data_IF_091861021317
#
_entry.id   IF_091861021317
#
_cell.length_a   1.000
_cell.length_b   1.000
_cell.length_c   1.000
_cell.angle_alpha   90.00
_cell.angle_beta   90.00
_cell.angle_gamma   90.00
#
_symmetry.space_group_name_H-M   'P 1'
#
loop_
_entity.id
_entity.type
_entity.pdbx_description
1 polymer ?
#
# COMPACT_ATOMS: atom_id res chain seq x y z
N UNK A 1 -3.73 -21.99 -5.88
CA UNK A 1 -3.82 -21.91 -4.40
C UNK A 1 -5.45 -22.87 -3.47
N UNK A 2 -4.71 -23.20 -2.37
CA UNK A 2 -5.94 -23.78 -1.63
C UNK A 2 -5.68 -23.27 -0.89
N UNK A 3 -7.37 -23.69 -0.56
CA UNK A 3 -7.64 -22.67 1.20
C UNK A 3 -8.78 -23.25 1.57
N UNK A 4 -8.25 -23.32 2.97
CA UNK A 4 -8.83 -24.17 4.37
C UNK A 4 -9.93 -23.40 4.41
N UNK A 5 -11.30 -24.12 4.22
CA UNK A 5 -12.57 -23.45 4.53
C UNK A 5 -13.51 -23.03 3.64
N UNK A 6 -13.05 -22.70 2.88
CA UNK A 6 -14.22 -22.17 1.52
C UNK A 6 -13.40 -22.90 0.37
N UNK A 7 -14.68 -23.37 -0.51
CA UNK A 7 -14.49 -23.68 -1.61
C UNK A 7 -14.06 -22.58 -2.32
N UNK A 8 -12.98 -21.79 -2.36
CA UNK A 8 -12.22 -20.84 -3.29
C UNK A 8 -11.73 -22.12 -4.49
N UNK A 9 -12.26 -21.81 -5.96
CA UNK A 9 -11.51 -22.82 -6.59
C UNK A 9 -10.15 -22.58 -7.11
N UNK A 10 -9.04 -23.38 -7.07
CA UNK A 10 -7.42 -23.12 -6.89
C UNK A 10 -7.55 -22.07 -8.51
N UNK A 11 -6.82 -21.15 -8.08
CA UNK A 11 -6.77 -19.88 -9.04
C UNK A 11 -5.12 -21.09 -9.93
N UNK A 12 -5.47 -21.17 -11.31
CA UNK A 12 -4.78 -21.57 -12.32
C UNK A 12 -4.06 -20.56 -12.96
N UNK A 13 -2.97 -20.23 -13.29
CA UNK A 13 -2.02 -19.28 -13.93
C UNK A 13 -1.27 -19.95 -14.67
N UNK A 14 -1.38 -20.02 -16.40
CA UNK A 14 -0.59 -20.74 -16.77
C UNK A 14 0.12 -19.89 -17.85
N UNK A 15 1.78 -19.67 -18.07
CA UNK A 15 2.66 -18.95 -18.81
C UNK A 15 3.73 -19.78 -19.47
N UNK A 16 4.32 -18.95 -20.64
CA UNK A 16 5.38 -19.74 -20.76
C UNK A 16 6.54 -19.36 -20.25
N UNK A 17 7.53 -19.95 -19.88
CA UNK A 17 8.60 -19.72 -18.83
C UNK A 17 10.27 -19.25 -19.82
N UNK A 18 10.17 -18.35 -20.67
CA UNK A 18 11.09 -18.17 -21.62
C UNK A 18 12.73 -18.00 -20.96
N UNK A 19 12.68 -17.36 -19.41
CA UNK A 19 13.67 -17.35 -18.99
C UNK A 19 13.97 -17.04 -17.55
N UNK A 20 14.73 -16.67 -16.89
CA UNK A 20 14.92 -16.46 -15.22
C UNK A 20 14.08 -15.34 -15.14
N UNK A 21 13.15 -15.68 -13.46
CA UNK A 21 12.59 -14.25 -13.22
C UNK A 21 13.35 -13.03 -12.79
N UNK A 22 12.78 -12.02 -12.52
CA UNK A 22 13.31 -10.89 -11.68
C UNK A 22 12.02 -10.01 -11.12
N UNK A 23 12.49 -9.54 -10.08
CA UNK A 23 11.50 -9.38 -8.68
C UNK A 23 11.48 -7.81 -9.03
N UNK A 24 12.03 -7.20 -10.23
CA UNK A 24 11.78 -5.56 -10.88
C UNK A 24 11.32 -5.58 -12.21
N UNK A 25 10.32 -7.05 -12.53
CA UNK A 25 9.67 -7.15 -13.39
C UNK A 25 8.51 -8.05 -13.27
N UNK A 26 7.50 -7.43 -13.09
CA UNK A 26 6.28 -8.30 -12.46
C UNK A 26 5.70 -9.28 -13.63
N UNK A 27 5.75 -8.86 -14.97
CA UNK A 27 5.43 -9.75 -15.81
C UNK A 27 6.61 -10.78 -15.98
N UNK A 28 7.32 -11.22 -15.45
CA UNK A 28 8.42 -12.55 -15.11
C UNK A 28 7.85 -13.01 -14.64
N UNK A 29 6.78 -12.90 -13.41
CA UNK A 29 6.25 -14.01 -12.20
C UNK A 29 4.81 -14.40 -12.27
N UNK A 30 5.15 -15.43 -11.91
CA UNK A 30 3.20 -15.59 -11.83
C UNK A 30 2.62 -14.62 -10.43
N UNK A 31 1.53 -13.96 -10.92
CA UNK A 31 0.67 -13.15 -10.01
C UNK A 31 -0.38 -13.22 -9.73
N UNK A 32 -1.21 -14.20 -8.97
CA UNK A 32 -2.58 -14.56 -8.55
C UNK A 32 -3.44 -13.15 -8.26
N UNK A 33 -4.09 -12.80 -8.70
CA UNK A 33 -5.37 -12.07 -8.04
C UNK A 33 -6.26 -12.60 -6.85
N UNK A 34 -6.12 -12.25 -6.40
CA UNK A 34 -7.54 -12.90 -5.48
C UNK A 34 -8.64 -11.86 -5.26
N UNK A 35 -9.76 -12.21 -5.33
CA UNK A 35 -10.76 -10.99 -4.89
C UNK A 35 -10.55 -10.73 -3.74
N UNK A 36 -10.86 -9.20 -2.51
CA UNK A 36 -10.99 -8.67 -1.64
C UNK A 36 -11.70 -9.48 -0.73
N UNK A 37 -12.76 -10.40 -0.67
CA UNK A 37 -13.85 -10.76 -0.23
C UNK A 37 -13.09 -11.81 0.30
N UNK A 38 -12.42 -12.72 -0.33
CA UNK A 38 -11.55 -14.25 0.08
C UNK A 38 -10.62 -13.59 0.85
N UNK A 39 -10.24 -12.61 1.52
CA UNK A 39 -9.16 -12.02 2.66
C UNK A 39 -10.23 -11.56 3.75
N UNK A 40 -11.50 -12.02 3.85
CA UNK A 40 -12.09 -11.86 5.06
C UNK A 40 -11.62 -13.08 6.12
N UNK A 41 -10.67 -12.24 6.54
CA UNK A 41 -10.40 -13.46 7.93
C UNK A 41 -8.62 -14.00 7.36
N UNK A 42 -8.58 -15.29 7.84
CA UNK A 42 -7.33 -15.73 7.85
C UNK A 42 -6.89 -16.91 6.24
N UNK A 43 -6.41 -16.60 5.53
CA UNK A 43 -6.28 -17.33 4.30
C UNK A 43 -5.35 -18.37 4.64
N UNK A 44 -5.35 -19.45 4.38
CA UNK A 44 -4.45 -20.49 4.22
C UNK A 44 -3.96 -20.98 3.11
N UNK A 45 -2.42 -20.94 2.16
CA UNK A 45 -2.31 -20.91 1.40
C UNK A 45 -1.32 -21.71 0.81
N UNK A 46 -1.28 -22.36 -0.78
CA UNK A 46 -0.36 -23.09 -0.82
C UNK A 46 0.01 -22.51 -2.31
N UNK A 47 1.17 -22.67 -2.96
CA UNK A 47 1.60 -22.33 -4.23
C UNK A 47 2.43 -23.37 -4.58
N UNK A 48 1.75 -24.56 -5.77
CA UNK A 48 2.55 -25.59 -6.47
C UNK A 48 2.71 -25.19 -7.56
N UNK A 49 3.51 -25.48 -8.60
CA UNK A 49 4.24 -25.08 -9.71
C UNK A 49 3.91 -26.94 -10.52
N UNK A 50 3.32 -27.04 -12.07
CA UNK A 50 3.15 -27.72 -12.73
C UNK A 50 3.43 -27.19 -13.42
N UNK A 51 4.23 -28.56 -14.50
CA UNK A 51 4.62 -28.77 -16.38
C UNK A 51 3.56 -28.77 -16.61
N UNK A 52 2.87 -28.13 -17.88
CA UNK A 52 2.18 -28.60 -18.48
C UNK A 52 1.94 -29.09 -19.46
N UNK A 53 3.44 -29.39 -20.30
CA UNK A 53 3.88 -30.45 -20.93
C UNK A 53 4.08 -31.84 -20.94
N UNK A 54 3.36 -32.49 -21.97
CA UNK A 54 3.20 -33.87 -21.82
C UNK A 54 4.74 -34.31 -21.97
N UNK A 55 5.43 -33.53 -22.75
CA UNK A 55 7.34 -34.63 -22.67
C UNK A 55 8.16 -34.80 -21.40
N UNK A 56 7.65 -34.13 -20.36
CA UNK A 56 8.84 -34.04 -19.40
C UNK A 56 8.39 -35.63 -18.61
N UNK A 57 9.75 -35.73 -18.69
CA UNK A 57 10.63 -37.09 -17.81
C UNK A 57 9.70 -36.67 -15.84
N UNK A 58 8.80 -35.99 -15.92
CA UNK A 58 9.00 -35.30 -14.62
C UNK A 58 7.32 -35.32 -14.32
N UNK A 59 6.91 -36.59 -14.19
CA UNK A 59 5.65 -37.00 -13.90
C UNK A 59 5.06 -37.03 -12.77
N UNK A 60 5.63 -36.21 -11.56
CA UNK A 60 4.73 -36.10 -10.66
C UNK A 60 5.55 -34.55 -10.01
N UNK A 61 4.86 -33.80 -9.16
CA UNK A 61 5.20 -32.30 -8.81
C UNK A 61 6.26 -32.50 -7.95
N UNK A 62 7.33 -32.33 -8.13
CA UNK A 62 8.73 -32.44 -7.26
C UNK A 62 8.44 -31.91 -5.75
N UNK A 63 8.61 -31.82 -4.66
CA UNK A 63 8.53 -31.57 -3.45
C UNK A 63 9.33 -30.02 -3.34
N UNK A 64 10.00 -30.23 -4.74
CA UNK A 64 10.52 -28.66 -4.76
C UNK A 64 10.02 -27.76 -5.70
N UNK A 65 8.42 -27.91 -6.23
CA UNK A 65 7.89 -27.22 -6.83
C UNK A 65 6.64 -27.17 -6.32
N UNK A 66 6.24 -27.01 -4.82
CA UNK A 66 5.50 -26.39 -3.92
C UNK A 66 6.08 -25.74 -2.61
N UNK A 67 5.39 -24.37 -2.40
CA UNK A 67 5.84 -23.38 -1.38
C UNK A 67 4.53 -23.48 -0.57
N UNK A 68 4.81 -23.27 0.90
CA UNK A 68 6.04 -23.76 1.61
C UNK A 68 6.41 -25.08 1.23
N UNK A 69 7.74 -25.61 0.89
CA UNK A 69 8.27 -27.08 0.78
C UNK A 69 7.98 -28.09 2.30
N UNK A 70 7.88 -27.53 3.39
CA UNK A 70 7.19 -28.34 4.60
C UNK A 70 5.73 -28.97 4.71
N UNK A 71 5.40 -28.60 3.26
CA UNK A 71 4.42 -29.38 2.72
C UNK A 71 2.77 -29.12 4.18
N UNK A 72 3.05 -27.60 4.82
CA UNK A 72 2.46 -27.08 5.46
C UNK A 72 1.82 -25.86 4.41
N UNK A 73 0.70 -25.15 4.82
CA UNK A 73 0.24 -24.14 4.57
C UNK A 73 0.98 -22.56 4.88
N UNK A 74 0.76 -21.58 4.06
CA UNK A 74 0.83 -20.07 5.40
C UNK A 74 -0.44 -19.56 5.48
N UNK A 75 -0.15 -18.48 6.70
CA UNK A 75 -1.21 -18.02 6.94
C UNK A 75 -1.24 -16.73 6.15
N UNK A 76 -2.26 -15.95 5.45
CA UNK A 76 -2.43 -14.65 5.61
C UNK A 76 -3.70 -14.19 5.87
N UNK A 77 -3.14 -12.88 7.11
CA UNK A 77 -4.29 -12.49 8.03
C UNK A 77 -4.62 -10.87 7.37
N UNK A 78 -6.16 -10.53 7.33
CA UNK A 78 -6.55 -9.56 7.15
C UNK A 78 -6.49 -8.84 8.21
N UNK A 79 -5.92 -7.63 8.77
CA UNK A 79 -5.71 -7.13 9.95
C UNK A 79 -6.35 -5.81 9.50
N UNK A 80 -7.91 -5.85 9.85
CA UNK A 80 -8.32 -4.92 9.72
C UNK A 80 -7.89 -3.32 10.58
N UNK A 81 -7.30 -2.84 9.92
CA UNK A 81 -6.89 -1.84 10.23
C UNK A 81 -7.44 -0.28 9.07
N UNK A 82 -7.56 0.46 9.91
CA UNK A 82 -7.78 2.32 10.07
C UNK A 82 -6.61 2.63 9.31
N UNK A 83 -6.39 2.98 8.26
CA UNK A 83 -5.14 3.83 8.39
C UNK A 83 -6.05 5.77 8.57
N UNK A 84 -5.37 6.06 9.66
CA UNK A 84 -6.08 7.74 9.95
C UNK A 84 -5.17 8.79 9.12
N UNK A 85 -5.52 9.61 8.62
CA UNK A 85 -5.02 10.51 8.35
C UNK A 85 -5.75 11.65 8.38
N UNK A 86 -4.91 12.65 8.73
CA UNK A 86 -5.12 14.38 9.06
C UNK A 86 -4.37 15.25 8.03
N UNK A 87 -4.87 15.59 6.55
CA UNK A 87 -4.38 16.00 6.12
C UNK A 87 -4.55 17.77 6.20
N UNK A 88 -3.18 18.16 6.69
CA UNK A 88 -2.44 19.37 7.02
C UNK A 88 -2.37 20.24 5.88
N UNK A 89 -3.36 21.64 5.52
CA UNK A 89 -2.84 21.97 4.09
C UNK A 89 -1.81 23.23 4.68
N UNK A 90 -0.64 23.81 4.00
CA UNK A 90 -0.08 24.79 4.31
C UNK A 90 -0.36 26.02 3.54
N UNK A 91 -0.73 26.81 4.01
CA UNK A 91 -0.49 28.13 3.74
C UNK A 91 0.99 28.66 3.41
N UNK A 92 1.24 29.18 2.49
CA UNK A 92 2.74 29.58 1.80
C UNK A 92 3.18 30.86 2.01
N UNK A 93 3.08 31.94 2.88
CA UNK A 93 3.34 33.38 2.88
C UNK A 93 5.63 33.91 2.88
N UNK A 94 6.00 33.12 2.53
CA UNK A 94 7.17 33.47 2.85
C UNK A 94 7.59 34.34 1.88
N UNK A 95 7.02 33.95 0.83
CA UNK A 95 6.95 34.79 -1.05
C UNK A 95 5.76 35.78 -1.24
N UNK A 96 5.50 36.04 0.08
CA UNK A 96 3.99 37.47 -0.08
C UNK A 96 2.91 36.61 -0.49
N UNK A 97 3.36 35.75 -1.45
CA UNK A 97 1.71 35.00 -2.05
C UNK A 97 0.18 34.34 -1.29
N UNK A 98 0.88 34.00 0.32
CA UNK A 98 -0.05 33.50 0.93
C UNK A 98 -1.17 32.05 0.07
N UNK A 99 -0.30 31.40 -1.04
CA UNK A 99 -0.68 30.20 -1.77
C UNK A 99 -1.00 28.91 -0.49
N UNK A 100 -2.40 28.46 -1.20
CA UNK A 100 -2.77 27.02 -0.48
C UNK A 100 -2.89 25.94 -1.43
N UNK A 101 -2.97 24.43 -0.99
CA UNK A 101 -3.12 23.58 -1.46
C UNK A 101 -4.42 23.65 -1.95
N UNK A 102 -4.85 22.84 -3.03
CA UNK A 102 -6.58 22.69 -3.06
C UNK A 102 -7.38 21.71 -2.17
N UNK A 103 -7.70 22.00 -1.29
CA UNK A 103 -8.46 21.11 -0.61
C UNK A 103 -10.01 20.75 -0.68
N UNK A 104 -10.59 21.18 -1.99
CA UNK A 104 -11.81 20.94 -2.59
C UNK A 104 -11.95 19.47 -2.34
N UNK A 105 -13.14 18.59 -2.50
CA UNK A 105 -13.64 17.69 -2.22
C UNK A 105 -13.24 16.79 -3.27
N UNK A 106 -13.20 16.59 -4.29
CA UNK A 106 -12.55 16.25 -5.57
C UNK A 106 -11.02 16.26 -5.20
N UNK A 107 -10.15 17.15 -4.94
CA UNK A 107 -8.74 16.98 -4.19
C UNK A 107 -8.60 15.84 -3.41
N UNK A 108 -9.04 15.91 -2.41
CA UNK A 108 -9.27 15.08 -1.22
C UNK A 108 -9.27 13.20 -1.79
N UNK A 109 -10.66 13.41 -2.91
CA UNK A 109 -11.29 11.90 -3.29
C UNK A 109 -9.48 11.04 -4.23
N UNK A 110 -9.23 12.38 -4.28
CA UNK A 110 -7.69 11.92 -4.86
C UNK A 110 -6.90 11.36 -4.15
N UNK A 111 -6.60 11.92 -3.27
CA UNK A 111 -5.51 12.02 -1.86
C UNK A 111 -5.90 10.29 -0.89
N UNK A 112 -7.63 10.07 -0.98
CA UNK A 112 -7.75 8.68 -0.41
C UNK A 112 -7.72 7.92 -1.44
N UNK A 113 -7.87 7.70 -2.91
CA UNK A 113 -7.24 7.07 -3.94
C UNK A 113 -5.87 6.64 -3.89
N UNK A 114 -5.14 7.38 -3.24
CA UNK A 114 -3.51 7.38 -3.72
C UNK A 114 -3.04 6.64 -2.13
N UNK A 115 -3.82 6.94 -1.23
CA UNK A 115 -3.90 6.24 0.22
C UNK A 115 -4.12 4.47 0.03
N UNK A 116 -5.42 4.18 -0.41
CA UNK A 116 -5.55 3.29 -0.92
C UNK A 116 -4.88 2.70 -1.64
N UNK A 117 -4.30 3.43 -3.11
CA UNK A 117 -3.45 2.07 -4.19
C UNK A 117 -1.85 1.73 -3.15
N UNK A 118 -1.80 2.59 -1.83
CA UNK A 118 0.02 2.71 -1.34
C UNK A 118 -0.01 1.96 -0.38
N UNK A 119 -1.07 1.69 0.67
CA UNK A 119 -1.37 1.06 1.77
C UNK A 119 -2.06 0.04 1.93
N UNK A 120 -1.60 -1.41 2.51
CA UNK A 120 -2.49 -2.10 2.40
C UNK A 120 -3.35 -2.34 3.64
N UNK A 121 -4.54 -1.57 3.97
CA UNK A 121 -5.37 -0.79 5.12
C UNK A 121 -7.06 -1.46 4.50
N UNK A 122 -7.69 -1.80 5.45
CA UNK A 122 -8.89 -2.02 5.20
C UNK A 122 -9.78 -1.09 4.97
N UNK A 123 -9.48 0.19 5.82
CA UNK A 123 -10.63 1.19 5.47
C UNK A 123 -9.65 2.20 6.05
N UNK A 124 -9.92 3.74 5.75
CA UNK A 124 -8.81 4.96 5.65
C UNK A 124 -9.87 6.02 5.96
N UNK A 125 -9.64 6.71 7.49
CA UNK A 125 -9.94 8.11 7.39
C UNK A 125 -9.50 9.37 7.61
N UNK A 126 -9.75 10.06 6.64
CA UNK A 126 -9.29 11.12 6.03
C UNK A 126 -10.07 12.29 6.54
N UNK A 127 -9.30 13.22 7.03
CA UNK A 127 -9.53 14.22 7.54
C UNK A 127 -8.97 15.86 6.69
N UNK A 128 -9.29 17.06 6.82
CA UNK A 128 -8.99 17.58 6.56
C UNK A 128 -9.03 18.96 7.78
N UNK A 129 -7.56 19.37 7.77
CA UNK A 129 -6.95 20.38 9.00
C UNK A 129 -7.72 21.80 8.32
N UNK A 130 -7.44 22.04 9.79
CA UNK A 130 -7.53 23.98 9.49
C UNK A 130 -6.04 24.43 8.33
N UNK A 131 -5.65 25.19 7.39
CA UNK A 131 -4.56 25.46 6.81
C UNK A 131 -3.69 26.03 8.38
N UNK A 132 -2.28 25.81 8.14
CA UNK A 132 -1.02 26.41 9.12
C UNK A 132 -0.43 27.60 7.92
N UNK A 133 -0.58 28.24 8.85
CA UNK A 133 0.37 29.59 8.00
C UNK A 133 1.87 29.18 8.17
N UNK A 134 3.01 29.29 7.15
CA UNK A 134 4.41 29.26 7.01
C UNK A 134 5.06 30.36 6.57
N UNK A 135 5.79 30.93 7.00
CA UNK A 135 6.18 32.21 6.78
C UNK A 135 7.82 32.19 6.53
N UNK A 136 8.51 30.88 6.54
CA UNK A 136 9.81 30.18 6.64
C UNK A 136 10.19 30.31 5.03
N UNK A 137 11.34 30.63 4.41
CA UNK A 137 11.75 30.29 2.95
C UNK A 137 11.71 28.60 2.93
N UNK A 138 10.83 27.81 2.04
CA UNK A 138 11.24 26.58 1.90
C UNK A 138 11.86 26.32 0.57
N UNK A 139 12.99 25.92 0.11
CA UNK A 139 13.91 25.92 -1.32
C UNK A 139 13.55 24.37 -1.96
N UNK A 140 13.83 24.45 -3.07
CA UNK A 140 13.35 23.49 -4.06
C UNK A 140 15.11 22.40 -3.48
N UNK A 141 15.96 22.77 -3.27
CA UNK A 141 16.89 22.48 -2.98
C UNK A 141 16.93 21.73 -1.38
N UNK A 142 15.80 21.76 -0.76
CA UNK A 142 15.62 21.00 0.35
C UNK A 142 15.91 21.58 1.84
N UNK A 143 16.18 23.00 1.68
CA UNK A 143 16.22 23.75 2.88
C UNK A 143 14.88 24.51 3.17
N UNK A 144 14.69 24.32 4.56
CA UNK A 144 13.65 24.87 5.03
C UNK A 144 12.71 23.45 5.19
N UNK A 145 12.70 22.38 4.47
CA UNK A 145 11.55 21.21 4.68
C UNK A 145 11.55 20.58 5.93
N UNK A 146 13.16 20.39 6.82
CA UNK A 146 12.90 19.85 7.97
C UNK A 146 12.22 20.58 8.88
N UNK A 147 12.18 22.19 8.66
CA UNK A 147 11.41 22.73 10.08
C UNK A 147 9.91 22.72 9.83
N UNK A 148 9.66 22.91 9.02
CA UNK A 148 8.12 22.12 8.11
C UNK A 148 7.97 20.85 8.98
N UNK A 149 8.88 19.50 8.05
CA UNK A 149 8.21 18.82 9.18
C UNK A 149 8.34 18.60 10.65
N UNK A 150 9.00 19.52 11.05
CA UNK A 150 9.35 19.44 13.14
C UNK A 150 8.08 20.50 13.15
N UNK A 151 7.57 21.05 12.45
CA UNK A 151 6.29 22.21 12.66
C UNK A 151 5.16 21.51 12.82
N UNK A 152 4.80 20.21 11.95
CA UNK A 152 4.04 19.57 11.42
C UNK A 152 3.46 18.73 12.38
N UNK A 153 5.03 18.21 13.05
CA UNK A 153 4.72 17.24 14.28
C UNK A 153 4.47 17.90 15.49
N UNK A 154 5.26 19.06 15.80
CA UNK A 154 4.47 19.61 16.86
C UNK A 154 3.27 20.19 16.55
N UNK A 155 2.90 20.26 15.91
CA UNK A 155 1.21 20.36 15.80
C UNK A 155 0.19 19.46 15.92
N UNK A 156 0.67 18.38 15.75
CA UNK A 156 0.43 16.74 16.18
C UNK A 156 0.25 16.81 17.89
N UNK A 157 0.83 16.90 18.22
CA UNK A 157 1.60 17.37 20.01
C UNK A 157 0.41 18.05 20.20
N UNK A 158 0.48 19.44 19.71
CA UNK A 158 -0.75 20.17 20.19
C UNK A 158 -2.22 20.15 19.83
N UNK A 159 -2.50 19.09 19.27
CA UNK A 159 -3.44 18.80 18.60
C UNK A 159 -4.26 17.73 19.21
N UNK A 160 -3.41 17.12 20.17
CA UNK A 160 -3.22 16.04 21.23
C UNK A 160 -4.14 14.87 20.53
N UNK A 161 -3.40 14.56 18.89
CA UNK A 161 -4.13 14.28 18.34
C UNK A 161 -3.86 12.23 18.90
N UNK A 162 -4.44 11.29 18.61
CA UNK A 162 -3.77 9.64 18.51
C UNK A 162 -2.80 9.60 17.83
N UNK A 163 -2.74 8.33 18.58
CA UNK A 163 -1.09 8.75 18.26
C UNK A 163 -1.39 7.31 16.70
N UNK A 164 -1.99 6.70 16.72
CA UNK A 164 -2.66 6.30 15.21
C UNK A 164 -2.75 6.94 14.48
N UNK A 165 -2.81 8.15 14.14
CA UNK A 165 -3.12 9.45 13.33
C UNK A 165 -2.01 9.88 12.63
N UNK A 166 -1.66 10.03 11.11
CA UNK A 166 -0.59 10.31 10.51
C UNK A 166 -0.77 12.19 10.05
N UNK A 167 -0.15 12.75 10.65
CA UNK A 167 -0.25 14.14 9.65
C UNK A 167 0.82 14.13 8.54
N UNK A 168 -0.19 14.28 7.14
CA UNK A 168 0.30 14.85 5.74
C UNK A 168 0.15 15.77 5.72
N UNK A 169 1.38 17.06 5.74
CA UNK A 169 1.35 18.34 5.15
C UNK A 169 1.14 18.54 3.18
N UNK A 170 0.07 19.28 2.95
CA UNK A 170 0.07 19.52 1.62
C UNK A 170 0.89 20.35 1.08
N UNK A 171 1.56 20.90 0.14
CA UNK A 171 2.13 22.27 -0.02
C UNK A 171 2.05 23.08 -1.27
N UNK A 172 1.12 23.71 -1.92
CA UNK A 172 1.40 23.86 -3.18
C UNK A 172 2.87 24.96 -3.46
N UNK A 173 3.05 24.83 -4.38
CA UNK A 173 4.82 25.22 -4.90
C UNK A 173 4.90 26.33 -5.62
#
# INVERSE_FOLDING_TARGET
LQTAGMDIPDEEISMQVTGSSSDSAGGSTFNFMLDSGVLSGSLNYAVELYEASADADYGSPHVNARWPADGKTRVAEQIPQTLKVAVVPVQYGADGSGREPDTSASQIEIYYDMFEALYPTSNIDLTVRAAVNWSSEISAFGQGWGDLLSGIQNLRYRDNADDQTYYYGVFAP
#
